data_IF_843744414981
#
_entry.id   IF_843744414981
#
_cell.length_a   1.000
_cell.length_b   1.000
_cell.length_c   1.000
_cell.angle_alpha   90.00
_cell.angle_beta   90.00
_cell.angle_gamma   90.00
#
_symmetry.space_group_name_H-M   'P 1'
#
loop_
_entity.id
_entity.type
_entity.pdbx_description
1 polymer ?
#
# COMPACT_ATOMS: atom_id res chain seq x y z
N UNK A 1 27.92 -26.75 3.41
CA UNK A 1 26.54 -27.06 2.99
C UNK A 1 26.30 -25.80 2.05
N UNK A 2 25.64 -25.15 2.61
CA UNK A 2 25.37 -23.19 2.05
C UNK A 2 26.17 -22.72 1.56
N UNK A 3 27.93 -23.32 1.85
CA UNK A 3 28.78 -22.43 1.38
C UNK A 3 29.42 -23.12 0.17
N UNK A 4 28.75 -24.13 -0.63
CA UNK A 4 29.46 -25.13 -1.66
C UNK A 4 28.06 -24.97 -2.59
N UNK A 5 27.14 -23.72 -2.47
CA UNK A 5 26.11 -23.20 -3.79
C UNK A 5 24.87 -24.86 -4.01
N UNK A 6 24.91 -25.32 -2.53
CA UNK A 6 23.55 -26.26 -2.40
C UNK A 6 22.44 -25.95 -1.71
N UNK A 7 21.92 -24.22 -1.79
CA UNK A 7 21.00 -24.06 -1.20
C UNK A 7 19.68 -24.26 -1.01
N UNK A 8 19.72 -25.41 -2.01
CA UNK A 8 18.18 -25.99 -1.95
C UNK A 8 18.29 -27.31 -1.34
N UNK A 9 19.07 -27.75 -0.97
CA UNK A 9 19.69 -29.06 0.02
C UNK A 9 19.50 -28.38 1.56
N UNK A 10 20.25 -27.38 2.03
CA UNK A 10 20.08 -26.66 3.13
C UNK A 10 18.74 -26.30 3.30
N UNK A 11 18.38 -25.75 2.33
CA UNK A 11 16.91 -25.19 2.56
C UNK A 11 15.91 -26.28 3.29
N UNK A 12 15.60 -27.53 2.50
CA UNK A 12 15.40 -28.53 2.90
C UNK A 12 15.83 -28.98 3.87
N UNK A 13 16.89 -29.12 4.47
CA UNK A 13 17.37 -30.08 5.77
C UNK A 13 16.92 -29.25 6.70
N UNK A 14 16.94 -27.47 6.57
CA UNK A 14 16.47 -26.80 8.02
C UNK A 14 14.77 -26.93 8.00
N UNK A 15 14.48 -27.33 7.01
CA UNK A 15 12.53 -27.82 7.05
C UNK A 15 12.59 -28.71 7.67
N UNK A 16 12.98 -29.86 7.42
CA UNK A 16 13.44 -30.78 7.84
C UNK A 16 13.20 -30.93 9.54
N UNK A 17 14.26 -30.01 10.26
CA UNK A 17 14.22 -30.09 11.59
C UNK A 17 13.42 -28.99 12.18
N UNK A 18 12.40 -28.69 11.50
CA UNK A 18 11.95 -27.70 11.89
C UNK A 18 12.15 -26.06 12.00
N UNK A 19 13.18 -25.76 11.34
CA UNK A 19 13.77 -24.38 11.41
C UNK A 19 13.54 -23.41 10.26
N UNK A 20 11.88 -23.90 9.80
CA UNK A 20 11.95 -23.27 8.48
C UNK A 20 11.85 -21.51 8.33
N UNK A 21 12.04 -20.94 9.74
CA UNK A 21 12.33 -19.89 9.45
C UNK A 21 13.63 -19.38 9.25
N UNK A 22 14.69 -20.26 9.94
CA UNK A 22 15.97 -19.92 9.57
C UNK A 22 16.29 -20.14 8.06
N UNK A 23 15.47 -20.92 7.06
CA UNK A 23 15.63 -21.34 6.06
C UNK A 23 14.85 -20.31 5.00
N UNK A 24 13.78 -19.31 5.68
CA UNK A 24 13.69 -18.19 4.63
C UNK A 24 14.48 -17.39 4.65
N UNK A 25 15.57 -16.88 6.32
CA UNK A 25 16.09 -16.14 6.40
C UNK A 25 17.76 -16.15 5.36
N UNK A 26 17.74 -17.47 5.08
CA UNK A 26 18.84 -17.90 4.39
C UNK A 26 18.73 -17.79 2.75
N UNK A 27 17.89 -17.90 2.47
CA UNK A 27 16.54 -17.38 1.01
C UNK A 27 16.47 -16.10 0.93
N UNK A 28 16.82 -15.35 1.92
CA UNK A 28 16.32 -13.71 1.34
C UNK A 28 17.78 -13.13 1.58
N UNK A 29 18.63 -14.13 2.55
CA UNK A 29 20.51 -13.69 2.20
C UNK A 29 20.94 -13.64 0.54
N UNK A 30 20.36 -14.79 0.31
CA UNK A 30 20.82 -14.97 -1.11
C UNK A 30 19.50 -14.60 -2.27
N UNK A 31 18.96 -13.64 -1.40
CA UNK A 31 17.91 -13.09 -2.89
C UNK A 31 16.81 -13.89 -3.43
N UNK A 32 16.31 -15.13 -3.01
CA UNK A 32 15.30 -15.48 -3.48
C UNK A 32 14.14 -15.63 -2.59
N UNK A 33 13.82 -14.26 -2.79
CA UNK A 33 12.63 -13.39 -1.65
C UNK A 33 11.09 -14.27 -2.28
N UNK A 34 11.11 -14.46 -3.38
CA UNK A 34 9.77 -15.10 -3.82
C UNK A 34 9.58 -16.72 -3.08
N UNK A 35 10.78 -17.29 -3.33
CA UNK A 35 10.75 -19.10 -3.14
C UNK A 35 10.66 -18.44 -1.43
N UNK A 36 11.53 -17.90 -0.11
CA UNK A 36 11.08 -17.41 0.46
C UNK A 36 9.87 -17.35 1.26
N UNK A 37 9.37 -16.32 0.27
CA UNK A 37 7.51 -15.71 0.59
C UNK A 37 6.95 -17.02 0.47
N UNK A 38 7.18 -18.26 -0.36
CA UNK A 38 6.30 -19.16 -0.72
C UNK A 38 6.57 -20.09 0.25
N UNK A 39 7.95 -20.54 0.62
CA UNK A 39 8.21 -20.90 2.00
C UNK A 39 7.41 -20.81 3.01
N UNK A 40 7.34 -19.31 3.44
CA UNK A 40 6.84 -19.17 4.80
C UNK A 40 4.94 -19.18 4.77
N UNK A 41 4.41 -18.98 3.26
CA UNK A 41 2.89 -18.90 3.56
C UNK A 41 2.84 -20.67 3.82
N UNK A 42 3.53 -21.55 3.84
CA UNK A 42 3.68 -22.94 3.63
C UNK A 42 4.01 -24.07 5.07
N UNK A 43 4.75 -23.53 5.73
CA UNK A 43 5.77 -23.80 6.58
C UNK A 43 5.82 -22.69 8.04
N UNK A 44 5.45 -21.98 8.27
CA UNK A 44 5.68 -20.87 9.35
C UNK A 44 3.79 -20.31 9.77
N UNK A 45 3.70 -20.07 10.69
CA UNK A 45 2.70 -19.11 11.22
C UNK A 45 2.28 -17.99 10.96
N UNK A 46 1.41 -17.55 10.95
CA UNK A 46 0.70 -16.46 10.00
C UNK A 46 1.70 -15.48 11.07
N UNK A 47 2.20 -15.46 12.19
CA UNK A 47 2.61 -13.99 12.62
C UNK A 47 4.39 -14.51 11.84
N UNK A 48 4.97 -14.95 11.91
CA UNK A 48 6.47 -14.99 11.13
C UNK A 48 6.45 -15.14 10.03
N UNK A 49 5.33 -15.45 8.66
CA UNK A 49 4.87 -15.30 8.12
C UNK A 49 4.67 -14.06 7.34
N UNK A 50 3.92 -13.23 8.13
CA UNK A 50 3.79 -11.65 7.96
C UNK A 50 5.06 -11.14 8.06
N UNK A 51 6.31 -11.59 9.13
CA UNK A 51 7.36 -10.59 9.21
C UNK A 51 9.06 -10.90 7.95
N UNK A 52 8.33 -12.53 7.51
CA UNK A 52 9.18 -12.64 6.04
C UNK A 52 8.81 -11.81 5.35
N UNK A 53 7.69 -11.31 5.00
CA UNK A 53 6.84 -10.60 3.92
C UNK A 53 6.80 -9.21 3.99
N UNK A 54 7.27 -8.87 5.07
CA UNK A 54 7.49 -7.52 5.52
C UNK A 54 9.00 -7.14 5.09
N UNK A 55 9.62 -8.00 5.73
CA UNK A 55 10.95 -7.76 4.96
C UNK A 55 10.97 -7.95 3.22
N UNK A 56 10.11 -8.60 3.02
CA UNK A 56 10.62 -8.47 1.43
C UNK A 56 9.57 -7.32 0.73
N UNK A 57 8.83 -6.88 1.46
CA UNK A 57 8.66 -5.15 1.24
C UNK A 57 8.90 -4.10 1.75
N UNK A 58 9.81 -4.36 2.67
CA UNK A 58 10.99 -3.26 2.62
C UNK A 58 12.52 -3.19 1.40
N UNK A 59 12.97 -4.64 1.23
CA UNK A 59 13.49 -4.69 -0.03
C UNK A 59 12.74 -4.13 -1.29
N UNK A 60 11.35 -4.49 -1.30
CA UNK A 60 11.00 -3.87 -2.86
C UNK A 60 10.89 -2.94 -2.88
N UNK A 61 10.88 -2.00 -1.68
CA UNK A 61 10.75 -0.25 -1.83
C UNK A 61 11.95 0.30 -1.87
N UNK A 62 13.11 -0.29 -1.27
CA UNK A 62 14.62 -0.41 -1.66
C UNK A 62 14.84 0.88 -2.64
N UNK A 63 15.93 1.82 -2.98
CA UNK A 63 15.77 2.76 -3.97
C UNK A 63 16.58 1.64 -4.87
N UNK A 64 17.22 0.70 -4.95
CA UNK A 64 17.98 -0.45 -5.99
C UNK A 64 17.26 -1.13 -6.30
N UNK A 65 15.79 -1.42 -5.79
CA UNK A 65 14.96 -2.39 -6.34
C UNK A 65 13.81 -2.10 -7.01
N UNK A 66 13.08 -0.50 -6.09
CA UNK A 66 12.32 0.26 -6.72
C UNK A 66 10.71 -0.39 -7.18
N UNK A 67 10.23 -1.95 -6.66
CA UNK A 67 9.64 -2.14 -7.36
C UNK A 67 8.19 -2.32 -6.30
N UNK A 68 8.12 -0.92 -5.99
CA UNK A 68 6.68 -0.60 -5.41
C UNK A 68 5.69 -1.42 -5.53
N UNK A 69 5.23 -1.18 -7.02
CA UNK A 69 3.83 -1.92 -7.14
C UNK A 69 3.72 -3.28 -6.57
N UNK A 70 4.90 -4.04 -6.80
CA UNK A 70 5.28 -5.46 -6.62
C UNK A 70 5.43 -5.37 -4.84
N UNK A 71 5.34 -4.72 -4.04
CA UNK A 71 5.14 -4.46 -2.47
C UNK A 71 4.00 -4.43 -1.91
N UNK A 72 3.23 -3.53 -3.09
CA UNK A 72 1.46 -2.91 -3.02
C UNK A 72 0.75 -4.54 -3.10
N UNK A 73 0.96 -5.32 -3.69
CA UNK A 73 0.28 -6.47 -3.73
C UNK A 73 0.87 -7.57 -2.63
N UNK A 74 2.10 -7.41 -2.04
CA UNK A 74 2.79 -8.24 -1.01
C UNK A 74 1.81 -7.34 0.34
N UNK A 75 1.52 -6.48 0.52
CA UNK A 75 1.04 -5.24 1.90
C UNK A 75 -0.58 -6.12 1.80
N UNK A 76 -1.19 -6.03 0.49
CA UNK A 76 -2.46 -6.65 0.43
C UNK A 76 -2.67 -8.04 0.81
N UNK A 77 -1.69 -9.18 0.41
CA UNK A 77 -1.88 -11.09 1.14
C UNK A 77 -1.57 -10.76 2.19
N UNK A 78 -0.92 -9.53 3.34
CA UNK A 78 -1.19 -9.68 4.38
C UNK A 78 -1.90 -8.32 5.54
N UNK A 79 -2.75 -8.28 4.82
CA UNK A 79 -4.09 -7.41 4.97
C UNK A 79 -3.78 -6.28 5.56
N UNK A 80 -1.97 -5.82 5.58
CA UNK A 80 -2.11 -4.30 6.02
C UNK A 80 -2.42 -3.28 4.98
N UNK A 81 -3.97 -2.85 5.31
CA UNK A 81 -4.46 -2.09 4.32
C UNK A 81 -4.53 -0.51 4.41
N UNK A 82 -3.74 0.07 5.68
CA UNK A 82 -3.66 1.15 5.61
C UNK A 82 -2.25 1.40 5.17
N UNK A 83 -1.17 0.98 5.36
CA UNK A 83 -0.24 0.77 4.39
C UNK A 83 -0.23 0.82 2.83
N UNK A 84 -1.24 -0.17 2.70
CA UNK A 84 -1.58 0.06 0.89
C UNK A 84 -2.14 1.79 0.51
N UNK A 85 -2.97 2.24 1.30
CA UNK A 85 -3.37 3.55 1.34
C UNK A 85 -2.25 4.50 1.23
N UNK A 86 -1.41 4.76 2.14
CA UNK A 86 -0.09 5.09 2.37
C UNK A 86 0.92 5.08 1.15
N UNK A 87 1.00 3.85 0.64
CA UNK A 87 1.73 3.78 -0.44
C UNK A 87 1.01 4.65 -1.80
N UNK A 88 0.11 3.71 -2.35
CA UNK A 88 -0.80 4.42 -2.94
C UNK A 88 -0.61 6.15 -3.51
N UNK A 89 -1.13 6.58 -2.10
CA UNK A 89 -0.99 8.23 -1.68
C UNK A 89 0.49 8.67 -1.79
N UNK A 90 1.39 8.24 -1.34
CA UNK A 90 3.13 8.94 -1.43
C UNK A 90 3.46 8.42 -3.11
N UNK A 91 2.71 7.34 -4.05
CA UNK A 91 2.96 7.10 -5.36
C UNK A 91 2.15 8.01 -6.17
N UNK A 92 1.23 8.90 -5.54
CA UNK A 92 0.86 10.01 -6.26
C UNK A 92 -0.63 9.74 -7.15
N UNK A 93 -0.95 8.28 -6.47
CA UNK A 93 -2.26 7.88 -7.33
C UNK A 93 -3.43 7.90 -6.75
N UNK A 94 -3.84 9.03 -6.56
CA UNK A 94 -4.86 9.79 -5.96
C UNK A 94 -6.22 8.96 -6.19
N UNK A 95 -6.45 8.76 -7.01
CA UNK A 95 -7.33 8.12 -8.11
C UNK A 95 -7.53 7.19 -7.27
N UNK A 96 -6.45 5.41 -7.28
CA UNK A 96 -6.36 4.53 -6.72
C UNK A 96 -6.51 4.31 -5.18
N UNK A 97 -5.74 5.52 -5.32
CA UNK A 97 -6.10 5.36 -3.05
C UNK A 97 -7.46 5.79 -2.76
N UNK A 98 -8.13 6.60 -3.05
CA UNK A 98 -9.18 7.43 -2.83
C UNK A 98 -10.52 6.09 -2.93
N UNK A 99 -10.52 5.54 -4.20
CA UNK A 99 -11.27 4.44 -4.48
C UNK A 99 -11.09 3.07 -3.64
N UNK A 100 -9.54 2.82 -2.77
CA UNK A 100 -9.27 1.86 -2.04
C UNK A 100 -9.69 1.97 -0.59
N UNK A 101 -9.65 3.27 -0.31
CA UNK A 101 -10.08 3.71 1.08
C UNK A 101 -11.43 3.55 1.30
N UNK A 102 -12.10 4.05 0.02
CA UNK A 102 -13.64 4.15 0.47
C UNK A 102 -13.82 2.55 0.34
N UNK A 103 -13.69 1.48 -0.57
CA UNK A 103 -14.05 0.17 -0.56
C UNK A 103 -13.39 -0.77 0.88
N UNK A 104 -12.36 -0.41 1.62
CA UNK A 104 -11.87 -0.69 2.61
C UNK A 104 -12.76 -0.05 3.91
N UNK A 105 -13.32 1.18 3.81
CA UNK A 105 -14.20 1.38 4.92
C UNK A 105 -15.88 1.29 4.88
N UNK A 106 -16.22 0.83 3.41
CA UNK A 106 -17.26 -0.38 3.10
C UNK A 106 -17.64 -1.16 3.78
N UNK A 107 -16.23 -2.15 3.35
CA UNK A 107 -15.93 -3.36 3.74
C UNK A 107 -15.69 -3.79 5.27
N UNK A 108 -15.50 -2.73 5.93
CA UNK A 108 -15.05 -2.62 7.17
C UNK A 108 -13.58 -3.17 7.51
N UNK A 109 -12.71 -2.97 6.64
CA UNK A 109 -11.44 -3.57 6.41
C UNK A 109 -9.96 -2.75 6.80
N UNK A 110 -10.84 -1.32 7.11
CA UNK A 110 -10.07 -0.20 7.94
C UNK A 110 -10.57 -0.30 9.07
N UNK A 111 -9.88 -0.32 10.26
CA UNK A 111 -10.80 0.16 11.50
C UNK A 111 -10.51 1.37 11.31
N UNK A 112 -11.38 2.12 11.95
CA UNK A 112 -12.00 3.41 12.31
C UNK A 112 -11.25 4.31 13.93
N UNK A 113 -9.82 4.61 13.08
CA UNK A 113 -9.27 5.40 14.27
C UNK A 113 -8.70 7.05 13.37
N UNK A 114 -8.00 8.07 14.65
CA UNK A 114 -7.74 8.80 14.33
C UNK A 114 -7.00 8.95 13.22
N UNK A 115 -5.84 8.28 13.35
CA UNK A 115 -4.71 7.80 12.16
C UNK A 115 -5.65 7.58 10.46
N UNK A 116 -6.43 6.60 10.47
CA UNK A 116 -7.01 6.31 9.29
C UNK A 116 -7.85 7.84 8.91
N UNK A 117 -8.55 8.51 9.38
CA UNK A 117 -9.15 9.16 9.51
C UNK A 117 -8.54 10.56 9.10
N UNK A 118 -7.28 11.20 9.61
CA UNK A 118 -6.12 11.98 8.98
C UNK A 118 -6.00 11.47 7.50
N UNK A 119 -5.57 9.96 7.51
CA UNK A 119 -5.11 10.03 6.29
C UNK A 119 -6.08 9.45 5.03
N UNK A 120 -7.14 9.23 5.73
CA UNK A 120 -8.78 9.41 4.60
C UNK A 120 -8.84 10.62 4.13
N UNK A 121 -8.94 11.76 5.33
CA UNK A 121 -9.05 13.02 4.52
C UNK A 121 -7.74 13.26 3.62
N UNK A 122 -6.65 13.03 4.23
CA UNK A 122 -5.44 14.09 3.41
C UNK A 122 -5.86 13.00 1.67
N UNK A 123 -6.18 11.49 1.51
CA UNK A 123 -6.78 11.04 0.51
C UNK A 123 -7.40 11.54 -0.53
N UNK A 124 -8.35 12.06 0.50
CA UNK A 124 -9.76 12.74 -0.19
C UNK A 124 -9.50 13.64 -0.92
N UNK A 125 -8.98 14.47 -0.23
CA UNK A 125 -8.41 15.68 -0.39
C UNK A 125 -7.37 16.04 -1.29
N UNK A 126 -6.84 15.57 -1.95
CA UNK A 126 -5.35 15.73 -2.62
C UNK A 126 -6.08 14.67 -4.13
N UNK A 127 -6.98 13.33 -3.96
CA UNK A 127 -7.70 13.35 -5.18
C UNK A 127 -9.11 14.00 -5.52
N UNK A 128 -9.37 14.93 -4.44
CA UNK A 128 -10.27 16.12 -5.21
C UNK A 128 -9.55 17.33 -5.77
N UNK A 129 -8.42 17.77 -5.23
CA UNK A 129 -7.28 18.83 -6.02
C UNK A 129 -7.31 18.21 -7.45
N UNK A 130 -6.77 17.20 -8.00
CA UNK A 130 -6.29 16.28 -8.46
C UNK A 130 -7.71 16.06 -9.78
N UNK A 131 -9.04 15.79 -9.50
CA UNK A 131 -10.16 16.57 -9.97
C UNK A 131 -10.53 17.80 -10.35
N UNK A 132 -9.90 18.40 -9.63
CA UNK A 132 -10.68 19.94 -9.88
C UNK A 132 -9.00 20.20 -10.87
N UNK A 133 -8.31 20.04 -10.62
CA UNK A 133 -7.66 20.06 -11.98
C UNK A 133 -7.77 19.63 -13.49
N UNK A 134 -7.99 18.86 -13.38
CA UNK A 134 -8.95 17.84 -14.76
C UNK A 134 -9.95 18.58 -15.35
N UNK A 135 -10.48 19.52 -14.28
CA UNK A 135 -11.79 20.15 -15.16
C UNK A 135 -13.45 19.12 -14.26
N UNK A 136 -13.15 17.92 -13.23
CA UNK A 136 -14.48 17.15 -13.10
C UNK A 136 -14.73 17.84 -11.68
N UNK A 137 -15.61 19.19 -11.56
CA UNK A 137 -16.01 19.44 -10.82
C UNK A 137 -16.85 19.11 -9.56
N UNK A 138 -18.17 18.34 -10.41
CA UNK A 138 -19.15 17.16 -9.74
C UNK A 138 -18.08 16.61 -8.49
N UNK A 139 -17.12 15.46 -9.52
CA UNK A 139 -16.54 14.67 -8.55
C UNK A 139 -15.14 15.45 -7.43
N UNK A 140 -14.80 16.30 -7.99
CA UNK A 140 -13.81 17.52 -6.83
C UNK A 140 -15.18 18.01 -5.42
N UNK A 141 -16.21 18.27 -5.86
CA UNK A 141 -17.04 18.75 -4.87
C UNK A 141 -17.46 17.74 -4.24
N UNK A 142 -17.94 16.14 -4.85
CA UNK A 142 -17.82 14.67 -4.09
C UNK A 142 -16.87 14.43 -2.60
N UNK A 143 -15.37 14.56 -3.35
CA UNK A 143 -14.65 14.09 -2.54
C UNK A 143 -13.88 15.18 -1.83
N UNK A 144 -13.79 16.63 -1.88
CA UNK A 144 -13.61 17.50 -0.65
C UNK A 144 -14.72 17.26 -0.19
N UNK A 145 -16.14 17.13 -0.41
CA UNK A 145 -16.91 16.96 1.06
C UNK A 145 -16.84 16.05 1.65
N UNK A 146 -16.24 14.52 1.38
CA UNK A 146 -15.98 13.94 2.14
C UNK A 146 -14.44 13.58 2.74
N UNK A 147 -13.20 14.67 2.39
CA UNK A 147 -12.53 15.28 2.81
C UNK A 147 -12.75 15.66 4.36
N UNK A 148 -13.95 16.43 4.95
CA UNK A 148 -14.39 17.37 5.63
C UNK A 148 -13.59 18.38 6.29
N UNK A 149 -12.77 18.72 7.33
CA UNK A 149 -11.94 19.81 7.22
C UNK A 149 -11.06 20.19 6.45
N UNK A 150 -10.35 19.11 5.37
CA UNK A 150 -9.09 19.69 4.67
C UNK A 150 -9.54 19.50 3.10
N UNK A 151 -11.12 19.67 3.30
CA UNK A 151 -11.96 19.78 2.13
C UNK A 151 -12.96 21.48 1.88
N UNK A 152 -12.82 21.90 3.25
CA UNK A 152 -13.84 23.13 3.11
C UNK A 152 -13.01 24.36 2.58
N UNK A 153 -11.73 24.26 2.54
CA UNK A 153 -11.37 25.68 1.38
C UNK A 153 -11.55 25.35 -0.19
N UNK A 154 -11.18 23.95 -0.13
CA UNK A 154 -11.58 23.42 -1.78
C UNK A 154 -13.09 23.66 -2.24
N UNK A 155 -13.99 23.65 -1.31
CA UNK A 155 -15.38 23.39 -1.77
C UNK A 155 -15.98 25.01 -2.00
N UNK A 156 -15.26 26.23 -0.99
CA UNK A 156 -15.29 27.44 -1.19
C UNK A 156 -15.46 27.94 -3.00
N UNK A 157 -14.18 27.26 -2.86
CA UNK A 157 -13.78 27.69 -4.22
C UNK A 157 -13.91 26.91 -5.95
N UNK A 158 -14.70 26.17 -5.58
CA UNK A 158 -15.60 24.92 -5.83
C UNK A 158 -16.98 25.14 -6.54
N UNK A 159 -17.37 25.88 -5.66
CA UNK A 159 -19.22 26.27 -5.62
C UNK A 159 -19.37 27.86 -6.25
N UNK A 160 -18.14 29.18 -5.90
CA UNK A 160 -17.70 30.31 -6.76
C UNK A 160 -18.26 29.93 -8.24
N UNK A 161 -19.29 30.07 -8.88
CA UNK A 161 -18.96 30.26 -10.33
C UNK A 161 -17.83 31.07 -11.21
N UNK A 162 -17.33 30.49 -11.98
CA UNK A 162 -16.40 30.83 -12.47
C UNK A 162 -17.06 31.90 -13.67
N UNK A 163 -16.66 33.36 -12.90
CA UNK A 163 -16.88 34.63 -13.97
C UNK A 163 -15.94 33.97 -15.48
N UNK A 164 -17.17 33.43 -16.36
CA UNK A 164 -16.12 33.60 -17.65
C UNK A 164 -16.18 35.05 -17.83
N UNK A 165 -14.80 34.77 -18.90
CA UNK A 165 -14.64 36.77 -18.82
C UNK A 165 -15.36 36.73 -20.48
N UNK A 166 -16.64 37.82 -20.23
CA UNK A 166 -16.64 38.09 -21.18
C UNK A 166 -15.86 38.33 -22.67
N UNK A 167 -16.27 37.83 -23.60
CA UNK A 167 -15.76 37.72 -25.15
C UNK A 167 -15.91 39.32 -25.71
N UNK A 168 -14.71 40.07 -25.53
CA UNK A 168 -14.88 41.15 -25.97
C UNK A 168 -14.20 41.52 -28.11
#
# INVERSE_FOLDING_TARGET
MIANGKLAEGVQLLCLIDKAADACRYLQTYGEWSRAAWLAKVRLSSEECADVLRRWVDHLCSPQVNQKSKALLVLLSLGCFSSVAEMLHSMRYFDRAALFVEACLTYGALDVCEDTDRLTSAVYADYARSLKSLGFRQGAVLFASKAGAAGRDMLGELQSPRQEPAEE
#
